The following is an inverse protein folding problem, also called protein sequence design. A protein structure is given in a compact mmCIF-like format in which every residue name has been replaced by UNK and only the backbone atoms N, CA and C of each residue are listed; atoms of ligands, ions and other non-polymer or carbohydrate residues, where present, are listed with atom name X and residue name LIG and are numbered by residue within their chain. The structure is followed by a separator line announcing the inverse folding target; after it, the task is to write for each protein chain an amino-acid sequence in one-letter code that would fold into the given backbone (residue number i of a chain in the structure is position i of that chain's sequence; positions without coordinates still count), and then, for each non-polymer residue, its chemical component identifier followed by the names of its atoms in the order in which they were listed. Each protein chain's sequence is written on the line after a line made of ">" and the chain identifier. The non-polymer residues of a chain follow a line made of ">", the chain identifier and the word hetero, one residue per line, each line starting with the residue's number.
data_IF_640222579327
#
_entry.id   IF_640222579327
#
_cell.length_a   1.000
_cell.length_b   1.000
_cell.length_c   1.000
_cell.angle_alpha   90.00
_cell.angle_beta   90.00
_cell.angle_gamma   90.00
#
_symmetry.space_group_name_H-M   'P 1'
#
loop_
_entity.id
_entity.type
_entity.pdbx_description
1 polymer ?
#
# COMPACT_ATOMS: atom_id res chain seq x y z
N UNK A 1 4.37 -10.64 1.66
CA UNK A 1 3.72 -10.46 0.83
C UNK A 1 4.20 -9.42 -0.26
N UNK A 2 3.91 -9.64 -1.38
CA UNK A 2 4.81 -8.29 -2.33
C UNK A 2 3.06 -7.48 -2.85
N UNK A 3 3.09 -5.91 -3.43
CA UNK A 3 2.18 -5.43 -3.59
C UNK A 3 2.21 -5.10 -5.04
N UNK A 4 1.29 -5.32 -6.14
CA UNK A 4 1.00 -4.66 -7.09
C UNK A 4 0.18 -3.73 -7.28
N UNK A 5 1.21 -2.70 -7.77
CA UNK A 5 1.17 -1.30 -8.24
C UNK A 5 -0.46 -1.40 -9.19
N UNK A 6 -0.90 -1.95 -10.41
CA UNK A 6 -1.36 -2.36 -10.98
C UNK A 6 -2.87 -2.76 -10.15
N UNK A 7 -3.02 -3.89 -10.11
CA UNK A 7 -4.82 -4.42 -9.19
C UNK A 7 -4.56 -3.84 -7.41
N UNK A 8 -3.18 -2.73 -7.44
CA UNK A 8 -3.91 -1.93 -5.93
C UNK A 8 -3.80 -2.99 -4.59
N UNK A 9 -3.14 -4.61 -5.17
CA UNK A 9 -3.50 -5.39 -4.24
C UNK A 9 -2.33 -5.97 -3.45
N UNK A 10 -2.35 -6.37 -2.32
CA UNK A 10 -1.25 -7.92 -1.60
C UNK A 10 -1.71 -8.98 -2.46
N UNK A 11 -0.40 -9.00 -2.69
CA UNK A 11 0.03 -10.76 -3.43
C UNK A 11 1.32 -11.67 -2.46
N UNK A 12 -0.21 -12.80 -2.13
CA UNK A 12 1.13 -13.26 -1.25
C UNK A 12 1.17 -14.38 -1.66
N UNK A 13 1.41 -15.06 -2.85
CA UNK A 13 2.05 -15.74 -3.83
C UNK A 13 1.84 -15.59 -5.22
N UNK A 14 3.36 -14.66 -5.15
CA UNK A 14 3.76 -13.89 -6.79
C UNK A 14 4.43 -15.36 -7.50
N UNK A 15 3.81 -14.68 -8.70
CA UNK A 15 4.62 -15.60 -9.86
C UNK A 15 6.07 -15.22 -10.43
N UNK A 16 7.03 -16.49 -9.98
CA UNK A 16 8.35 -16.16 -10.04
C UNK A 16 8.84 -16.07 -11.83
N UNK A 17 9.48 -15.46 -12.48
CA UNK A 17 9.62 -15.41 -13.89
C UNK A 17 11.19 -14.91 -13.06
N UNK A 18 11.85 -16.19 -14.24
CA UNK A 18 13.37 -16.52 -14.02
C UNK A 18 13.61 -16.27 -15.54
N UNK A 19 14.85 -15.31 -15.94
CA UNK A 19 15.39 -14.73 -16.71
C UNK A 19 17.09 -15.28 -16.60
N UNK A 20 17.85 -15.63 -18.15
CA UNK A 20 19.19 -15.67 -18.00
C UNK A 20 19.59 -14.94 -18.91
N UNK A 21 20.51 -13.96 -17.93
CA UNK A 21 20.95 -12.75 -18.83
C UNK A 21 22.75 -13.15 -18.92
N UNK A 22 23.54 -12.79 -20.04
CA UNK A 22 24.61 -13.32 -20.63
C UNK A 22 25.54 -11.93 -20.64
N UNK A 23 26.17 -11.25 -19.60
CA UNK A 23 26.45 -10.23 -19.33
C UNK A 23 28.19 -10.18 -20.49
N UNK A 24 28.40 -11.17 -21.15
CA UNK A 24 29.31 -11.30 -22.05
C UNK A 24 28.86 -12.71 -22.66
N UNK A 25 29.00 -12.67 -23.83
CA UNK A 25 28.73 -14.36 -24.18
C UNK A 25 30.30 -15.22 -24.61
N UNK A 26 31.42 -14.80 -24.40
CA UNK A 26 32.67 -15.47 -24.25
C UNK A 26 32.41 -15.61 -22.52
N UNK A 27 32.17 -15.04 -22.06
CA UNK A 27 32.55 -15.27 -20.04
C UNK A 27 31.90 -16.49 -19.50
N UNK A 28 31.24 -17.13 -20.42
CA UNK A 28 31.24 -18.85 -20.03
C UNK A 28 30.37 -19.00 -18.57
N UNK A 29 29.62 -17.76 -17.96
CA UNK A 29 28.33 -17.18 -16.93
C UNK A 29 27.08 -16.59 -17.17
N UNK A 30 26.23 -17.65 -16.27
CA UNK A 30 24.64 -16.87 -16.78
C UNK A 30 24.05 -16.31 -15.59
N UNK A 31 23.94 -14.94 -15.18
CA UNK A 31 23.34 -14.39 -14.61
C UNK A 31 21.61 -14.81 -14.16
N UNK A 32 21.24 -15.37 -13.39
CA UNK A 32 20.00 -15.87 -12.90
C UNK A 32 19.30 -14.66 -12.12
N UNK A 33 18.36 -13.88 -13.24
CA UNK A 33 17.62 -12.53 -12.46
C UNK A 33 15.98 -13.71 -11.86
N UNK A 34 15.81 -13.25 -11.08
CA UNK A 34 14.64 -13.67 -10.83
C UNK A 34 13.86 -12.13 -10.03
N UNK A 35 12.57 -12.12 -11.20
CA UNK A 35 11.49 -11.38 -11.12
C UNK A 35 9.85 -11.82 -10.75
N UNK A 36 9.35 -11.29 -9.54
CA UNK A 36 8.03 -11.62 -9.23
C UNK A 36 7.10 -10.88 -9.78
N UNK A 37 6.12 -11.57 -10.00
CA UNK A 37 5.09 -10.79 -10.78
C UNK A 37 3.40 -11.25 -10.60
N UNK A 38 2.26 -10.14 -10.04
CA UNK A 38 0.92 -10.47 -9.91
C UNK A 38 0.49 -11.65 -10.65
N UNK A 39 -0.68 -12.75 -10.03
CA UNK A 39 -0.57 -14.12 -11.38
C UNK A 39 -1.79 -13.04 -11.64
N UNK A 40 -2.82 -12.19 -11.23
CA UNK A 40 -3.77 -11.64 -11.93
C UNK A 40 -3.60 -10.98 -12.95
N UNK A 41 -2.67 -9.98 -12.95
CA UNK A 41 -2.47 -9.15 -14.15
C UNK A 41 -0.97 -8.67 -14.86
N UNK A 42 -0.25 -9.64 -14.04
CA UNK A 42 1.01 -10.30 -15.03
C UNK A 42 2.21 -9.15 -14.76
N UNK A 43 1.80 -7.74 -13.75
CA UNK A 43 2.81 -6.94 -13.47
C UNK A 43 3.55 -7.04 -12.72
N UNK A 44 5.19 -7.12 -12.55
CA UNK A 44 6.05 -7.00 -11.44
C UNK A 44 5.54 -6.37 -10.26
N UNK A 45 5.85 -6.73 -9.13
CA UNK A 45 5.78 -6.68 -7.32
C UNK A 45 6.87 -6.71 -6.98
N UNK A 46 7.24 -5.33 -6.32
CA UNK A 46 8.32 -5.04 -5.77
C UNK A 46 8.71 -4.73 -4.33
N UNK A 47 7.45 -4.60 -3.32
CA UNK A 47 7.89 -3.75 -2.31
C UNK A 47 6.65 -4.83 -1.43
N UNK A 48 7.28 -4.96 0.06
CA UNK A 48 5.90 -5.83 0.64
C UNK A 48 4.81 -5.37 1.23
N UNK A 49 3.72 -5.40 1.54
CA UNK A 49 2.69 -4.88 1.45
C UNK A 49 2.73 -4.50 2.83
N UNK A 50 2.04 -3.36 3.11
CA UNK A 50 1.75 -2.70 4.60
C UNK A 50 0.53 -2.99 5.03
N UNK A 51 0.35 -3.17 6.02
CA UNK A 51 -1.17 -3.45 6.94
C UNK A 51 -1.58 -2.00 7.94
N UNK A 52 -3.34 -2.41 7.19
CA UNK A 52 -4.21 -1.13 7.80
C UNK A 52 -4.09 -0.95 9.41
N UNK A 53 -3.89 -0.20 10.19
CA UNK A 53 -3.26 0.06 11.25
C UNK A 53 -5.04 -0.32 12.04
N UNK A 54 -5.80 0.08 11.79
CA UNK A 54 -7.26 -0.23 11.90
C UNK A 54 -7.86 -1.49 12.04
N UNK A 55 -7.59 -2.23 10.65
CA UNK A 55 -8.21 -3.55 10.49
C UNK A 55 -7.65 -4.50 10.01
N UNK A 56 -6.31 -4.33 10.08
CA UNK A 56 -4.94 -5.49 9.81
C UNK A 56 -4.94 -5.78 8.24
N UNK A 57 -5.59 -5.25 7.37
CA UNK A 57 -5.76 -5.40 6.18
C UNK A 57 -4.77 -5.13 5.31
N UNK A 58 -4.15 -5.53 4.69
CA UNK A 58 -3.23 -5.72 3.28
C UNK A 58 -3.24 -3.98 2.98
N UNK A 59 -2.36 -3.18 3.04
CA UNK A 59 -2.14 -2.02 2.39
C UNK A 59 -0.96 -1.92 1.10
N UNK A 60 -1.13 -0.59 0.58
CA UNK A 60 0.21 -0.07 -0.63
C UNK A 60 1.23 0.30 1.08
N UNK A 61 2.12 0.05 0.49
CA UNK A 61 3.28 0.31 1.56
C UNK A 61 3.32 1.75 2.40
N UNK A 62 2.72 2.85 1.53
CA UNK A 62 2.96 3.99 2.10
C UNK A 62 1.76 4.95 2.24
N UNK A 63 0.89 3.65 2.67
CA UNK A 63 -0.64 3.83 3.52
C UNK A 63 -0.79 3.46 4.44
N UNK A 64 -1.43 4.29 5.58
CA UNK A 64 -1.55 3.60 7.11
C UNK A 64 -3.17 2.70 7.26
N UNK A 65 -3.62 3.34 6.53
CA UNK A 65 -5.01 2.98 5.80
C UNK A 65 -5.21 2.48 4.63
N UNK A 66 -6.23 1.32 4.55
CA UNK A 66 -7.33 1.15 3.49
C UNK A 66 -8.17 1.66 3.06
N UNK A 67 -8.64 1.39 2.14
CA UNK A 67 -9.93 2.31 1.45
C UNK A 67 -10.84 3.11 2.39
N UNK A 68 -11.59 1.74 3.10
CA UNK A 68 -12.82 1.40 3.31
C UNK A 68 -12.53 2.17 5.45
N UNK A 69 -11.83 1.61 5.73
CA UNK A 69 -11.43 2.57 6.65
C UNK A 69 -11.04 3.74 6.82
N UNK A 70 -10.20 4.12 5.87
CA UNK A 70 -10.43 5.80 5.34
C UNK A 70 -11.47 6.57 4.95
N UNK A 71 -12.74 5.91 4.28
CA UNK A 71 -13.56 6.73 3.54
C UNK A 71 -14.49 6.27 5.11
N UNK A 72 -14.61 5.36 5.99
CA UNK A 72 -15.12 5.26 7.59
C UNK A 72 -14.88 6.35 8.44
N UNK A 73 -13.17 7.02 8.57
CA UNK A 73 -12.94 8.02 9.34
C UNK A 73 -13.31 9.04 8.70
N UNK A 74 -13.69 9.19 7.32
CA UNK A 74 -13.23 10.53 6.72
C UNK A 74 -15.05 11.22 6.33
N UNK A 75 -15.66 10.30 6.56
CA UNK A 75 -17.07 10.39 6.57
C UNK A 75 -18.05 11.02 8.05
N UNK A 76 -17.12 10.37 9.06
CA UNK A 76 -17.31 10.75 10.39
C UNK A 76 -17.10 11.99 10.36
N UNK A 77 -15.63 12.37 10.36
CA UNK A 77 -15.25 13.76 10.36
C UNK A 77 -15.76 14.56 9.59
N UNK A 78 -16.62 13.96 8.49
CA UNK A 78 -17.73 15.21 7.57
C UNK A 78 -18.56 15.73 7.85
N UNK A 79 -19.40 14.40 8.79
CA UNK A 79 -20.49 14.41 9.81
C UNK A 79 -20.28 15.39 10.85
N UNK A 80 -19.19 15.66 11.68
CA UNK A 80 -18.97 16.56 12.95
C UNK A 80 -18.65 17.99 12.27
N UNK A 81 -18.06 17.73 10.98
CA UNK A 81 -17.88 19.41 10.41
C UNK A 81 -19.13 19.95 10.23
N UNK A 82 -20.50 18.91 9.45
CA UNK A 82 -21.54 19.64 9.36
C UNK A 82 -22.23 19.85 11.03
N UNK A 83 -22.32 18.80 11.69
CA UNK A 83 -22.78 19.14 12.92
C UNK A 83 -22.06 20.58 13.78
N UNK A 84 -20.94 21.00 13.66
CA UNK A 84 -20.61 21.71 14.41
C UNK A 84 -20.23 23.39 13.23
N UNK A 85 -20.62 23.06 12.76
CA UNK A 85 -20.79 24.61 11.01
C UNK A 85 -19.34 24.71 10.79
N UNK A 86 -18.68 23.73 11.03
CA UNK A 86 -16.94 24.06 10.53
C UNK A 86 -16.49 23.85 9.29
N UNK A 87 -15.14 24.49 9.01
CA UNK A 87 -14.70 23.68 7.71
C UNK A 87 -13.76 22.51 7.81
N UNK A 88 -13.95 21.32 6.96
CA UNK A 88 -13.29 20.34 7.57
C UNK A 88 -12.47 19.99 7.74
N UNK A 89 -11.14 21.00 7.22
CA UNK A 89 -9.86 20.99 7.65
C UNK A 89 -9.83 21.13 8.82
N UNK A 90 -10.25 22.07 9.66
CA UNK A 90 -10.31 22.69 10.62
C UNK A 90 -10.74 21.71 12.22
N UNK A 91 -11.63 20.89 11.47
CA UNK A 91 -12.19 19.49 12.08
C UNK A 91 -11.04 18.67 12.27
N UNK A 92 -10.25 18.45 11.11
CA UNK A 92 -9.10 17.42 10.91
C UNK A 92 -8.22 17.83 11.32
N UNK A 93 -7.39 19.07 11.84
CA UNK A 93 -6.40 19.72 12.26
C UNK A 93 -6.97 19.71 13.72
N UNK A 94 -7.96 19.72 14.44
CA UNK A 94 -8.54 19.73 15.88
C UNK A 94 -8.43 18.41 15.76
N UNK A 95 -8.79 17.43 15.46
CA UNK A 95 -8.84 15.84 15.91
C UNK A 95 -7.14 15.41 15.71
N UNK A 96 -6.31 15.83 14.86
CA UNK A 96 -4.44 15.72 14.72
C UNK A 96 -4.71 15.91 15.96
N UNK A 97 -4.34 17.31 16.47
CA UNK A 97 -3.72 18.00 17.72
C UNK A 97 -4.53 17.04 18.77
N UNK A 98 -5.98 16.59 19.37
CA UNK A 98 -6.23 16.35 20.20
C UNK A 98 -5.81 15.04 20.30
N UNK A 99 -5.47 14.07 19.09
CA UNK A 99 -4.56 12.70 19.09
C UNK A 99 -2.78 12.93 19.81
N UNK A 100 -2.00 14.19 19.32
CA UNK A 100 -1.04 14.28 19.11
C UNK A 100 -0.79 14.64 20.72
N UNK A 101 -1.76 14.70 21.73
CA UNK A 101 -1.68 15.52 23.17
C UNK A 101 -1.33 13.74 23.78
N UNK A 102 0.16 13.71 23.91
CA UNK A 102 0.72 12.75 24.40
C UNK A 102 0.30 12.92 26.16
N UNK A 103 -0.44 11.97 26.84
CA UNK A 103 -0.12 11.42 28.13
C UNK A 103 1.71 11.29 28.41
#
# INVERSE_FOLDING_TARGET
>A
MLWCKCCKKSVAAPQERVTYDIPNPDAGGYEKIVTYHCPDCGEEVYLQAGHCIMCGEHVAPEKSLCIHCYAEIHETLNELSMQMDLPFDEVLDGVAEYLNMED
#
